data_IF_539655757164
#
_entry.id   IF_539655757164
#
_cell.length_a   1.000
_cell.length_b   1.000
_cell.length_c   1.000
_cell.angle_alpha   90.00
_cell.angle_beta   90.00
_cell.angle_gamma   90.00
#
_symmetry.space_group_name_H-M   'P 1'
#
loop_
_entity.id
_entity.type
_entity.pdbx_description
1 polymer ?
#
# COMPACT_ATOMS: atom_id res chain seq x y z
N UNK A 1 -14.11 -24.95 -5.32
CA UNK A 1 -14.81 -24.29 -4.01
C UNK A 1 -15.69 -23.26 -4.13
N UNK A 2 -16.80 -23.44 -3.73
CA UNK A 2 -17.58 -22.15 -3.79
C UNK A 2 -17.06 -21.10 -2.82
N UNK A 3 -17.19 -19.67 -3.16
CA UNK A 3 -16.52 -18.55 -2.64
C UNK A 3 -18.30 -18.18 -1.35
N UNK A 4 -18.14 -18.59 -0.44
CA UNK A 4 -19.04 -18.03 0.89
C UNK A 4 -19.14 -16.82 0.38
N UNK A 5 -20.38 -16.26 0.82
CA UNK A 5 -20.74 -14.65 0.99
C UNK A 5 -20.34 -14.13 2.29
N UNK A 6 -19.43 -12.81 2.02
CA UNK A 6 -18.42 -12.25 3.23
C UNK A 6 -19.66 -11.48 3.89
N UNK A 7 -21.07 -11.24 4.19
CA UNK A 7 -21.26 -10.61 4.48
C UNK A 7 -20.96 -9.94 6.33
N UNK A 8 -20.58 -8.98 6.15
CA UNK A 8 -19.98 -8.16 7.38
C UNK A 8 -18.26 -8.50 7.88
N UNK A 9 -17.63 -8.69 6.83
CA UNK A 9 -16.14 -8.43 6.24
C UNK A 9 -15.97 -6.92 6.39
N UNK A 10 -16.81 -6.21 5.58
CA UNK A 10 -16.88 -4.66 5.43
C UNK A 10 -17.09 -3.92 6.21
N UNK A 11 -16.47 -2.75 7.20
CA UNK A 11 -17.07 -1.60 7.86
C UNK A 11 -17.11 -0.63 6.87
N UNK A 12 -17.95 0.09 6.85
CA UNK A 12 -18.69 1.66 6.16
C UNK A 12 -17.80 2.60 6.60
N UNK A 13 -17.11 2.36 8.09
CA UNK A 13 -16.38 3.49 8.37
C UNK A 13 -14.61 3.42 8.09
N UNK A 14 -14.40 4.39 7.31
CA UNK A 14 -13.19 4.39 7.02
C UNK A 14 -11.91 5.29 8.02
N UNK A 15 -12.29 5.48 8.91
CA UNK A 15 -11.52 6.29 9.77
C UNK A 15 -10.43 6.12 10.37
N UNK A 16 -10.01 4.68 10.51
CA UNK A 16 -9.01 3.94 10.51
C UNK A 16 -7.96 2.76 9.79
N UNK A 17 -8.67 2.73 9.03
CA UNK A 17 -8.09 1.93 7.84
C UNK A 17 -6.94 2.71 6.89
N UNK A 18 -6.21 1.63 6.99
CA UNK A 18 -4.66 1.70 6.51
C UNK A 18 -4.95 2.08 5.28
N UNK A 19 -4.40 2.98 4.31
CA UNK A 19 -4.23 2.81 2.84
C UNK A 19 -3.48 1.65 2.34
N UNK A 20 -4.25 1.52 1.18
CA UNK A 20 -3.20 0.58 0.25
C UNK A 20 -3.90 1.36 -1.45
N UNK A 21 -2.35 1.38 -1.78
CA UNK A 21 -1.97 2.18 -3.17
C UNK A 21 -1.70 0.91 -3.97
N UNK A 22 -2.41 0.58 -5.25
CA UNK A 22 -2.09 -0.38 -6.27
C UNK A 22 -1.23 0.56 -6.95
N UNK A 23 -0.05 -0.27 -7.61
CA UNK A 23 0.84 0.26 -8.49
C UNK A 23 1.44 -0.82 -9.65
N UNK A 24 1.46 -0.63 -10.83
CA UNK A 24 1.81 -1.25 -11.75
C UNK A 24 3.99 -1.38 -11.72
N UNK A 25 4.53 -2.06 -12.37
CA UNK A 25 5.84 -1.37 -12.72
C UNK A 25 5.79 -0.33 -13.63
N UNK A 26 5.32 -0.39 -14.46
CA UNK A 26 4.88 0.68 -15.57
C UNK A 26 4.60 2.48 -15.05
N UNK A 27 4.05 2.18 -13.94
CA UNK A 27 3.36 2.97 -12.93
C UNK A 27 4.58 3.57 -11.91
N UNK A 28 5.45 2.73 -11.53
CA UNK A 28 5.85 2.71 -9.79
C UNK A 28 6.65 4.32 -9.40
N UNK A 29 7.01 5.03 -11.00
CA UNK A 29 7.30 6.06 -10.99
C UNK A 29 6.25 7.68 -10.60
N UNK A 30 4.93 7.22 -10.30
CA UNK A 30 4.03 8.09 -10.69
C UNK A 30 4.01 8.10 -8.89
N UNK A 31 4.58 6.99 -8.30
CA UNK A 31 4.68 7.15 -6.19
C UNK A 31 4.70 8.50 -5.64
N UNK A 32 5.48 8.85 -6.27
CA UNK A 32 6.06 10.85 -6.32
C UNK A 32 5.16 11.50 -6.33
N UNK A 33 3.97 11.05 -7.01
CA UNK A 33 2.99 12.43 -6.94
C UNK A 33 1.73 11.91 -5.47
N UNK A 34 2.16 11.01 -5.19
CA UNK A 34 1.15 10.60 -4.17
C UNK A 34 1.88 10.35 -2.47
N UNK A 35 2.82 9.73 -2.55
CA UNK A 35 4.04 9.64 -0.89
C UNK A 35 4.73 10.91 -1.02
N UNK A 36 4.79 11.28 -0.22
CA UNK A 36 5.89 12.31 0.73
C UNK A 36 7.39 11.63 0.29
N UNK A 37 8.34 12.39 0.37
CA UNK A 37 9.41 12.39 0.23
C UNK A 37 10.56 11.37 1.00
N UNK A 38 9.98 11.48 2.32
CA UNK A 38 10.63 10.13 3.33
C UNK A 38 10.06 8.59 2.76
N UNK A 39 8.57 8.98 2.40
CA UNK A 39 7.70 7.89 1.98
C UNK A 39 8.59 6.67 0.43
N UNK A 40 9.41 7.91 -0.28
CA UNK A 40 9.64 7.55 -1.08
C UNK A 40 10.85 6.63 -0.83
N UNK A 41 11.73 7.41 -0.21
CA UNK A 41 13.31 7.31 0.13
C UNK A 41 13.21 5.97 0.57
N UNK A 42 12.04 6.17 1.18
CA UNK A 42 11.64 4.40 1.92
C UNK A 42 11.40 3.56 0.99
N UNK A 43 10.46 3.35 0.28
CA UNK A 43 10.28 2.48 -1.18
C UNK A 43 11.60 2.28 -1.97
N UNK A 44 12.36 3.14 -2.22
CA UNK A 44 13.63 3.16 -3.04
C UNK A 44 14.90 2.25 -2.58
N UNK A 45 15.06 2.61 -0.83
CA UNK A 45 15.86 1.70 0.03
C UNK A 45 15.17 0.22 -0.47
N UNK A 46 13.79 0.16 -0.18
CA UNK A 46 13.27 -1.52 0.29
C UNK A 46 13.51 -1.81 -1.41
N UNK A 47 14.07 -1.08 -2.26
CA UNK A 47 14.32 -2.15 -3.71
C UNK A 47 13.02 -2.19 -4.76
N UNK A 48 11.84 -1.29 -4.19
CA UNK A 48 10.84 -1.64 -4.55
C UNK A 48 10.23 -1.52 -6.26
N UNK A 49 9.70 -2.26 -6.93
CA UNK A 49 9.43 -1.68 -8.22
C UNK A 49 8.22 -2.12 -8.77
N UNK A 50 7.13 -1.98 -8.00
CA UNK A 50 5.44 -2.01 -8.26
C UNK A 50 5.63 -3.36 -9.11
N UNK A 51 6.39 -4.94 -8.68
CA UNK A 51 6.29 -5.68 -9.39
C UNK A 51 5.15 -6.94 -8.79
N UNK A 52 3.98 -7.35 -9.90
CA UNK A 52 2.67 -8.29 -9.29
C UNK A 52 2.65 -9.03 -7.88
N UNK A 53 1.66 -8.62 -7.29
CA UNK A 53 2.03 -9.43 -5.90
C UNK A 53 3.22 -8.89 -4.96
N UNK A 54 3.91 -7.63 -5.09
CA UNK A 54 5.34 -7.47 -4.17
C UNK A 54 4.16 -6.42 -3.33
N UNK A 55 4.57 -6.30 -1.97
CA UNK A 55 3.79 -5.61 -1.03
C UNK A 55 4.99 -4.93 -0.11
N UNK A 56 4.54 -3.54 -0.08
CA UNK A 56 5.93 -2.24 0.11
C UNK A 56 4.84 -2.03 1.47
N UNK A 57 5.39 -1.69 2.65
CA UNK A 57 4.91 -1.14 3.91
C UNK A 57 5.84 -0.41 4.56
N UNK A 58 4.37 0.83 4.24
CA UNK A 58 5.51 1.86 4.86
C UNK A 58 4.97 2.71 5.98
N UNK A 59 6.19 2.68 6.92
CA UNK A 59 5.92 2.98 8.46
C UNK A 59 5.15 4.15 8.61
N UNK A 60 4.81 3.95 10.00
CA UNK A 60 4.68 5.71 10.36
C UNK A 60 5.57 6.42 11.44
N UNK A 61 5.19 7.59 11.69
CA UNK A 61 6.02 8.04 12.51
C UNK A 61 6.15 7.63 13.54
N UNK A 62 5.47 6.39 13.93
CA UNK A 62 5.49 5.63 15.40
C UNK A 62 6.14 4.37 15.68
N UNK A 63 6.74 3.89 13.96
CA UNK A 63 7.32 2.01 13.97
C UNK A 63 5.91 1.67 13.84
N UNK A 64 4.34 2.10 13.50
CA UNK A 64 3.52 1.37 13.17
C UNK A 64 3.55 1.12 11.15
N UNK A 65 1.80 0.91 11.09
CA UNK A 65 1.86 0.61 9.30
C UNK A 65 0.85 1.84 9.30
N UNK A 66 1.83 2.80 8.75
CA UNK A 66 0.80 4.01 7.90
C UNK A 66 0.31 3.75 6.75
N UNK A 67 0.89 3.23 5.64
CA UNK A 67 0.05 2.54 4.07
C UNK A 67 0.54 1.22 3.87
N UNK A 68 0.41 1.02 3.16
CA UNK A 68 0.81 -0.24 2.01
C UNK A 68 0.71 0.12 0.42
N UNK A 69 1.63 -0.49 -0.39
CA UNK A 69 2.33 -0.04 -1.75
C UNK A 69 2.45 -1.73 -2.24
N UNK A 70 1.13 -2.14 -2.86
CA UNK A 70 0.56 -3.33 -3.64
C UNK A 70 1.41 -3.03 -4.97
N UNK A 71 2.37 -4.14 -5.59
CA UNK A 71 2.43 -4.03 -6.90
C UNK A 71 2.11 -5.17 -7.98
#
# INVERSE_FOLDING_TARGET
MPLRSVSGLFSSDAQNAIPLYAVSEAEVKTLKEVLDPVALAWAETQGFKGQAGKVLQLPDAQGGLGAVVLG
#
